data_IF_570860805027
#
_entry.id   IF_570860805027
#
_cell.length_a   1.000
_cell.length_b   1.000
_cell.length_c   1.000
_cell.angle_alpha   90.00
_cell.angle_beta   90.00
_cell.angle_gamma   90.00
#
_symmetry.space_group_name_H-M   'P 1'
#
loop_
_entity.id
_entity.type
_entity.pdbx_description
1 polymer ?
#
# COMPACT_ATOMS: atom_id res chain seq x y z
N UNK A 1 13.22 1.00 2.99
CA UNK A 1 13.66 -0.92 3.66
C UNK A 1 12.88 -0.50 5.22
N UNK A 2 12.07 -1.54 5.08
CA UNK A 2 10.70 -1.97 6.01
C UNK A 2 11.41 -3.25 6.74
N UNK A 3 11.48 -3.27 8.16
CA UNK A 3 11.15 -4.86 8.76
C UNK A 3 10.06 -5.11 8.35
N UNK A 4 9.54 -5.93 8.26
CA UNK A 4 8.24 -7.31 7.89
C UNK A 4 8.23 -8.19 9.03
N UNK A 5 7.12 -8.15 9.85
CA UNK A 5 6.51 -9.41 10.40
C UNK A 5 5.66 -9.95 9.92
N UNK A 6 5.18 -11.33 9.73
CA UNK A 6 4.07 -12.22 9.45
C UNK A 6 4.21 -13.20 10.44
N UNK A 7 3.12 -13.24 11.32
CA UNK A 7 3.33 -14.30 12.41
C UNK A 7 4.43 -14.19 13.05
N UNK A 8 5.09 -15.51 13.18
CA UNK A 8 6.52 -15.30 13.75
C UNK A 8 7.78 -15.57 12.79
N UNK A 9 7.27 -14.91 11.91
CA UNK A 9 8.56 -15.19 10.61
C UNK A 9 8.79 -13.35 10.67
N UNK A 10 10.12 -12.77 10.68
CA UNK A 10 10.54 -11.99 10.68
C UNK A 10 11.27 -11.61 9.61
N UNK A 11 11.47 -10.78 8.41
CA UNK A 11 12.79 -10.45 6.85
C UNK A 11 12.43 -9.01 7.29
N UNK A 12 12.84 -8.25 6.03
CA UNK A 12 13.47 -7.26 5.41
C UNK A 12 12.53 -6.63 4.30
N UNK A 13 11.75 -6.03 3.93
CA UNK A 13 11.52 -5.82 2.66
C UNK A 13 12.23 -4.28 2.28
N UNK A 14 12.79 -4.88 0.88
CA UNK A 14 13.51 -3.69 0.42
C UNK A 14 12.59 -3.02 -0.98
N UNK A 15 12.64 -1.83 -0.76
CA UNK A 15 12.02 -0.90 -1.99
C UNK A 15 13.12 0.17 -2.43
N UNK A 16 13.20 -0.27 -3.66
CA UNK A 16 14.08 0.98 -4.36
C UNK A 16 13.01 1.58 -5.56
N UNK A 17 13.25 3.15 -5.61
CA UNK A 17 12.76 3.68 -6.35
C UNK A 17 13.19 4.57 -7.42
N UNK A 18 13.27 4.43 -8.54
CA UNK A 18 13.73 5.40 -9.44
C UNK A 18 12.70 6.19 -10.52
N UNK A 19 13.08 7.64 -10.81
CA UNK A 19 12.03 7.89 -11.82
C UNK A 19 12.53 8.13 -13.64
N UNK A 20 11.37 7.63 -13.90
CA UNK A 20 11.71 7.53 -15.29
C UNK A 20 10.92 8.77 -16.41
N UNK A 21 12.23 9.21 -17.08
CA UNK A 21 11.07 9.92 -17.91
C UNK A 21 11.41 9.61 -19.56
N UNK A 22 10.16 9.08 -20.23
CA UNK A 22 10.02 8.58 -21.63
C UNK A 22 9.16 9.75 -22.21
N UNK A 23 9.45 9.52 -23.84
CA UNK A 23 8.45 10.25 -24.88
C UNK A 23 6.88 10.19 -24.12
N UNK A 24 6.09 9.07 -23.96
CA UNK A 24 5.21 8.76 -23.62
C UNK A 24 5.02 9.40 -22.22
N UNK A 25 5.59 10.16 -21.22
CA UNK A 25 5.53 10.20 -20.27
C UNK A 25 6.57 10.09 -19.22
N UNK A 26 6.08 10.69 -17.85
CA UNK A 26 7.11 10.17 -16.94
C UNK A 26 6.50 9.12 -15.93
N UNK A 27 6.98 8.02 -15.09
CA UNK A 27 6.90 7.05 -14.24
C UNK A 27 7.63 6.91 -13.46
N UNK A 28 7.60 6.68 -12.11
CA UNK A 28 8.47 6.33 -11.03
C UNK A 28 8.04 4.26 -11.18
N UNK A 29 9.78 3.79 -11.15
CA UNK A 29 9.84 2.25 -11.29
C UNK A 29 10.01 2.01 -9.42
N UNK A 30 9.06 1.51 -9.17
CA UNK A 30 9.42 0.89 -8.10
C UNK A 30 9.44 -0.91 -7.67
N UNK A 31 10.83 -1.18 -7.24
CA UNK A 31 10.90 -2.58 -6.80
C UNK A 31 10.72 -2.60 -5.33
N UNK A 32 10.44 -3.55 -5.26
CA UNK A 32 10.43 -4.60 -3.88
C UNK A 32 10.91 -5.72 -4.23
N UNK A 33 11.57 -6.64 -2.89
CA UNK A 33 12.66 -7.64 -2.82
C UNK A 33 12.19 -8.37 -1.46
N UNK A 34 11.89 -8.97 -0.96
CA UNK A 34 12.02 -10.00 0.51
C UNK A 34 12.49 -11.52 0.14
N UNK A 35 12.59 -12.50 1.16
CA UNK A 35 13.18 -13.56 0.94
C UNK A 35 12.04 -14.62 0.04
N UNK A 36 10.82 -14.12 0.01
CA UNK A 36 9.30 -14.69 -0.37
C UNK A 36 8.92 -14.06 -1.88
N UNK A 37 9.59 -13.14 -1.91
CA UNK A 37 8.71 -12.17 -3.00
C UNK A 37 9.97 -11.55 -3.79
N UNK A 38 9.44 -11.17 -4.61
CA UNK A 38 10.00 -9.79 -5.84
C UNK A 38 9.34 -9.51 -6.58
N UNK A 39 9.28 -8.13 -6.65
CA UNK A 39 8.13 -7.61 -7.50
C UNK A 39 8.46 -6.54 -8.07
N UNK A 40 8.23 -5.75 -9.05
CA UNK A 40 8.27 -4.36 -9.91
C UNK A 40 7.00 -4.05 -10.64
N UNK A 41 7.45 -2.48 -10.04
CA UNK A 41 5.37 -1.68 -10.32
C UNK A 41 6.15 -0.33 -11.19
N UNK A 42 5.40 0.32 -12.10
CA UNK A 42 5.50 1.07 -12.81
C UNK A 42 4.64 2.17 -12.39
N UNK A 43 4.85 2.94 -11.81
CA UNK A 43 3.51 3.85 -11.18
C UNK A 43 3.73 5.10 -12.00
N UNK A 44 2.59 5.92 -12.33
CA UNK A 44 2.44 7.08 -13.07
C UNK A 44 2.65 8.44 -12.17
N UNK A 45 4.19 8.95 -12.79
CA UNK A 45 4.67 9.97 -11.76
C UNK A 45 3.26 10.96 -11.43
N UNK A 46 2.14 11.53 -11.85
CA UNK A 46 1.40 11.97 -11.65
C UNK A 46 0.01 11.78 -10.90
N UNK A 47 -0.86 10.60 -11.06
CA UNK A 47 -1.46 9.77 -10.52
C UNK A 47 -1.27 9.34 -9.58
N UNK A 48 -0.13 8.09 -9.16
CA UNK A 48 0.82 7.99 -8.56
C UNK A 48 -0.47 6.18 -8.45
N UNK A 49 -1.04 6.07 -9.56
CA UNK A 49 -1.38 4.47 -10.10
C UNK A 49 -0.43 3.65 -10.75
N UNK A 50 -0.48 2.41 -10.22
CA UNK A 50 0.45 1.48 -11.32
C UNK A 50 -0.62 1.33 -12.51
N UNK A 51 0.18 1.60 -13.53
CA UNK A 51 0.55 1.28 -15.03
C UNK A 51 0.76 -0.46 -15.45
N UNK A 52 1.67 -0.53 -14.50
CA UNK A 52 2.27 -2.07 -14.97
C UNK A 52 2.56 -2.65 -13.61
N UNK A 53 2.19 -4.18 -13.05
CA UNK A 53 3.26 -4.78 -12.04
C UNK A 53 3.41 -6.00 -12.71
N UNK A 54 4.70 -6.76 -12.19
CA UNK A 54 4.98 -7.78 -12.05
C UNK A 54 5.48 -8.02 -10.58
N UNK A 55 5.02 -9.45 -10.90
CA UNK A 55 4.77 -10.49 -8.94
C UNK A 55 5.49 -11.52 -8.89
N UNK A 56 6.80 -11.71 -8.74
CA UNK A 56 7.13 -13.17 -8.34
C UNK A 56 7.11 -13.83 -6.67
N UNK A 57 6.22 -14.90 -6.64
CA UNK A 57 6.45 -14.79 -5.13
C UNK A 57 6.77 -16.82 -4.95
N UNK A 58 7.50 -16.88 -4.24
CA UNK A 58 8.46 -18.34 -3.62
C UNK A 58 7.57 -18.78 -2.93
N UNK A 59 7.52 -19.97 -3.02
CA UNK A 59 6.76 -21.03 -1.57
C UNK A 59 7.93 -21.98 -1.23
N UNK A 60 7.87 -22.59 -0.11
CA UNK A 60 8.58 -23.40 0.79
C UNK A 60 8.54 -24.59 -0.27
N UNK A 61 8.36 -25.02 -0.71
CA UNK A 61 8.11 -26.39 -1.37
C UNK A 61 8.13 -26.35 -2.92
N UNK A 62 8.21 -25.08 -3.21
CA UNK A 62 8.33 -24.86 -5.13
C UNK A 62 7.51 -24.92 -6.06
N UNK A 63 6.12 -24.07 -6.24
CA UNK A 63 6.47 -23.80 -7.44
C UNK A 63 6.24 -22.17 -7.66
N UNK A 64 6.92 -21.57 -8.81
CA UNK A 64 7.09 -20.01 -8.56
C UNK A 64 5.70 -19.42 -9.03
N UNK A 65 5.29 -18.48 -8.52
CA UNK A 65 4.04 -18.09 -9.38
C UNK A 65 4.53 -16.39 -9.37
N UNK A 66 4.24 -16.83 -10.68
CA UNK A 66 4.31 -15.11 -11.70
C UNK A 66 3.46 -14.41 -12.19
N UNK A 67 2.81 -13.51 -11.46
CA UNK A 67 2.02 -12.14 -12.57
C UNK A 67 2.30 -11.09 -12.51
N UNK A 68 2.10 -10.97 -14.18
CA UNK A 68 2.24 -9.72 -14.66
C UNK A 68 1.20 -9.55 -15.25
N UNK A 69 0.96 -8.23 -15.03
CA UNK A 69 -0.24 -7.20 -15.04
C UNK A 69 -0.16 -5.99 -15.76
N UNK A 70 -0.83 -5.90 -17.13
CA UNK A 70 -0.80 -4.32 -17.69
C UNK A 70 -2.15 -3.61 -16.80
N UNK A 71 -2.45 -2.56 -16.62
CA UNK A 71 -3.57 -1.90 -15.96
C UNK A 71 -3.80 -0.79 -16.65
N UNK A 72 -4.71 -0.78 -17.23
CA UNK A 72 -5.70 0.36 -17.98
C UNK A 72 -6.87 0.29 -16.76
N UNK A 73 -7.44 1.56 -16.65
CA UNK A 73 -8.54 2.29 -16.10
C UNK A 73 -9.29 2.99 -16.71
N UNK A 74 -10.61 2.99 -17.44
CA UNK A 74 -11.30 3.90 -17.86
C UNK A 74 -11.89 5.15 -16.43
N UNK A 75 -11.88 4.23 -15.42
CA UNK A 75 -12.55 4.54 -14.56
C UNK A 75 -11.99 5.84 -13.64
N UNK A 76 -12.57 6.88 -13.85
CA UNK A 76 -12.54 8.23 -13.23
C UNK A 76 -13.09 8.63 -11.58
N UNK A 77 -12.28 8.43 -10.01
CA UNK A 77 -12.55 8.62 -9.47
C UNK A 77 -13.43 10.04 -9.19
N UNK A 78 -14.45 9.63 -8.03
CA UNK A 78 -15.24 10.84 -7.64
C UNK A 78 -14.65 11.39 -6.58
N UNK A 79 -15.28 12.30 -6.29
CA UNK A 79 -14.94 12.90 -4.90
C UNK A 79 -15.14 12.03 -3.94
N UNK A 80 -14.16 12.21 -2.58
CA UNK A 80 -13.93 10.95 -1.80
C UNK A 80 -13.54 9.63 -2.28
N UNK A 81 -13.35 9.25 -3.61
CA UNK A 81 -12.73 7.84 -3.94
C UNK A 81 -10.90 8.42 -4.12
N UNK A 82 -9.94 7.41 -3.92
CA UNK A 82 -9.40 7.29 -3.89
C UNK A 82 -8.68 5.86 -5.03
N UNK A 83 -8.40 5.59 -5.96
CA UNK A 83 -8.06 4.55 -6.82
C UNK A 83 -6.85 4.20 -6.45
N UNK A 84 -6.50 2.74 -6.42
CA UNK A 84 -5.24 1.87 -5.97
C UNK A 84 -5.09 0.76 -6.81
N UNK A 85 -4.16 0.51 -7.38
CA UNK A 85 -3.83 -0.85 -8.22
C UNK A 85 -3.77 -2.02 -7.64
N UNK A 86 -3.10 -2.38 -6.43
CA UNK A 86 -3.24 -3.60 -5.44
C UNK A 86 -2.97 -2.71 -4.19
N UNK A 87 -2.85 -3.67 -3.28
CA UNK A 87 -2.41 -3.22 -2.19
C UNK A 87 -0.88 -2.99 -2.02
N UNK A 88 -0.20 -3.75 -2.69
CA UNK A 88 1.24 -3.18 -2.33
C UNK A 88 1.17 -2.08 -3.32
N UNK A 89 0.97 -1.04 -3.68
CA UNK A 89 0.66 0.09 -4.59
C UNK A 89 0.10 1.23 -3.29
N UNK A 90 -0.63 0.75 -2.49
CA UNK A 90 -1.50 1.58 -1.79
C UNK A 90 -0.79 2.40 -0.81
N UNK A 91 0.75 1.81 -0.57
CA UNK A 91 1.41 2.71 0.68
C UNK A 91 1.88 4.04 0.01
N UNK A 92 2.02 3.80 -1.70
CA UNK A 92 2.51 5.35 -2.57
C UNK A 92 1.15 5.61 -3.15
N UNK A 93 -0.16 5.18 -3.39
CA UNK A 93 -1.13 5.63 -3.82
C UNK A 93 -1.72 6.67 -2.78
N UNK A 94 -1.92 6.66 -1.48
CA UNK A 94 -1.92 7.19 -0.57
C UNK A 94 -1.20 8.27 -0.18
N UNK A 95 -0.12 8.88 -0.80
CA UNK A 95 0.35 9.86 -0.90
C UNK A 95 0.18 11.09 -1.30
N UNK A 96 -1.19 10.61 -2.49
CA UNK A 96 -1.89 12.20 -2.97
C UNK A 96 -3.68 12.22 -2.00
N UNK A 97 -3.57 11.33 -0.90
CA UNK A 97 -4.57 11.49 -0.09
C UNK A 97 -4.03 12.82 0.65
N UNK A 98 -5.64 13.68 0.56
CA UNK A 98 -5.48 15.08 0.98
C UNK A 98 -5.33 15.37 2.43
N UNK A 99 -4.39 14.53 3.17
CA UNK A 99 -3.92 14.53 4.80
C UNK A 99 -4.10 15.84 5.64
N UNK A 100 -4.79 15.95 6.48
CA UNK A 100 -5.66 17.12 7.30
C UNK A 100 -6.38 17.59 6.49
N UNK A 101 -6.59 17.87 5.47
CA UNK A 101 -8.13 17.91 4.41
C UNK A 101 -9.63 17.29 4.33
N UNK A 102 -9.27 16.25 4.09
CA UNK A 102 -10.05 15.15 4.35
C UNK A 102 -9.95 14.02 5.13
N UNK A 103 -11.00 13.42 5.88
CA UNK A 103 -10.62 12.24 6.88
C UNK A 103 -11.35 11.00 6.62
N UNK A 104 -11.84 10.83 5.44
CA UNK A 104 -12.17 9.56 5.06
C UNK A 104 -12.11 9.06 3.53
N UNK A 105 -11.69 8.25 2.22
CA UNK A 105 -12.10 8.12 1.40
C UNK A 105 -12.08 6.62 1.50
N UNK A 106 -13.50 6.34 0.09
CA UNK A 106 -13.64 5.06 -0.26
C UNK A 106 -12.06 4.59 -1.47
N UNK A 107 -11.78 3.14 -0.88
CA UNK A 107 -10.80 3.03 -1.95
C UNK A 107 -11.08 1.63 -2.87
N UNK A 108 -10.89 2.30 -4.27
CA UNK A 108 -11.43 1.56 -5.44
C UNK A 108 -9.96 0.84 -6.25
N UNK A 109 -10.28 -0.60 -5.69
CA UNK A 109 -9.31 -1.51 -6.86
C UNK A 109 -9.44 -1.62 -8.27
N UNK A 110 -7.88 -0.97 -8.45
CA UNK A 110 -8.69 -1.00 -10.34
C UNK A 110 -7.69 -2.03 -11.08
N UNK A 111 -7.93 -2.75 -11.92
CA UNK A 111 -7.40 -4.52 -12.50
C UNK A 111 -7.63 -5.19 -12.00
N UNK A 112 -8.08 -5.36 -10.52
CA UNK A 112 -9.45 -6.70 -10.33
C UNK A 112 -10.42 -5.67 -10.75
N UNK A 113 -10.80 -6.80 -11.96
CA UNK A 113 -12.04 -6.94 -12.35
C UNK A 113 -13.47 -6.54 -11.78
N UNK A 114 -13.75 -5.19 -12.35
CA UNK A 114 -14.73 -4.53 -10.93
C UNK A 114 -15.58 -5.39 -10.75
N UNK A 115 -14.92 -5.45 -9.31
CA UNK A 115 -15.56 -6.16 -8.39
C UNK A 115 -16.96 -6.94 -8.62
N UNK A 116 -17.12 -8.28 -8.87
CA UNK A 116 -18.37 -9.24 -9.05
C UNK A 116 -17.96 -9.88 -7.68
N UNK A 117 -18.45 -8.95 -6.73
CA UNK A 117 -18.01 -8.82 -4.97
C UNK A 117 -18.79 -8.10 -4.18
N UNK A 118 -19.08 -6.86 -4.30
CA UNK A 118 -19.76 -6.02 -3.32
C UNK A 118 -18.89 -5.65 -1.64
N UNK A 119 -17.50 -5.68 -1.72
CA UNK A 119 -16.56 -5.05 -0.92
C UNK A 119 -16.62 -3.84 -0.67
N UNK A 120 -16.98 -2.92 -0.31
CA UNK A 120 -15.61 -1.36 -0.38
C UNK A 120 -14.87 -1.55 0.44
N UNK A 121 -13.98 -0.82 -0.05
CA UNK A 121 -12.75 -0.72 1.34
C UNK A 121 -13.07 1.34 1.86
N UNK A 122 -12.97 1.52 3.12
CA UNK A 122 -12.75 3.02 3.46
C UNK A 122 -11.57 2.76 4.18
N UNK A 123 -10.80 4.04 3.86
CA UNK A 123 -9.87 4.66 4.49
C UNK A 123 -10.65 5.38 5.93
N UNK A 124 -9.97 5.35 7.15
CA UNK A 124 -10.35 6.30 7.78
C UNK A 124 -9.48 7.42 8.99
N UNK A 125 -9.18 8.44 8.52
CA UNK A 125 -8.22 9.01 9.24
C UNK A 125 -8.72 9.33 10.79
N UNK A 126 -7.42 8.59 11.76
CA UNK A 126 -8.14 9.02 12.83
C UNK A 126 -7.52 9.58 14.19
N UNK A 127 -6.53 10.14 12.97
CA UNK A 127 -6.24 11.81 13.94
C UNK A 127 -4.34 11.94 13.49
N UNK A 128 -3.66 11.89 14.31
CA UNK A 128 -2.02 12.35 14.19
C UNK A 128 -1.67 11.79 15.65
N UNK A 129 -0.46 11.34 15.71
CA UNK A 129 0.45 10.16 16.43
C UNK A 129 1.75 10.61 16.66
N UNK A 130 2.81 10.80 17.45
CA UNK A 130 3.75 10.87 17.29
C UNK A 130 4.45 9.17 17.63
N UNK A 131 4.98 8.63 16.77
CA UNK A 131 6.07 7.68 16.75
C UNK A 131 7.23 7.62 16.68
N UNK A 132 8.24 7.24 17.58
CA UNK A 132 9.81 7.07 17.06
C UNK A 132 10.24 5.34 16.33
N UNK A 133 10.46 6.42 14.97
CA UNK A 133 11.02 5.81 13.73
C UNK A 133 12.63 5.78 13.31
N UNK A 134 12.96 5.02 13.29
CA UNK A 134 14.76 5.01 13.21
C UNK A 134 14.87 5.95 14.47
N UNK A 135 14.93 5.60 15.66
CA UNK A 135 15.42 6.61 16.56
C UNK A 135 14.82 7.52 16.88
N UNK A 136 14.02 8.47 16.34
CA UNK A 136 13.56 9.86 15.83
C UNK A 136 12.08 10.01 16.12
N UNK A 137 11.64 10.49 16.87
CA UNK A 137 10.07 11.05 17.13
C UNK A 137 9.79 12.18 16.02
N UNK A 138 9.06 11.29 14.76
CA UNK A 138 8.20 12.51 13.77
C UNK A 138 6.61 11.79 14.38
N UNK A 139 5.75 13.21 13.78
CA UNK A 139 4.41 13.51 13.81
C UNK A 139 3.79 12.09 12.98
N UNK A 140 2.92 12.02 12.75
CA UNK A 140 2.11 11.08 11.68
C UNK A 140 0.92 11.31 11.73
N UNK A 141 0.24 10.99 10.79
CA UNK A 141 -1.20 10.62 10.12
C UNK A 141 -1.70 9.08 10.21
N UNK A 142 -3.03 8.87 11.75
CA UNK A 142 -2.90 7.26 11.58
C UNK A 142 -4.36 7.31 11.03
N UNK A 143 -4.26 6.16 10.17
CA UNK A 143 -5.61 5.87 9.52
C UNK A 143 -5.95 4.49 9.44
N UNK A 144 -7.55 3.78 9.51
CA UNK A 144 -7.50 2.68 9.71
C UNK A 144 -8.34 2.33 7.78
N UNK A 145 -7.44 1.33 7.58
CA UNK A 145 -8.21 0.44 6.79
C UNK A 145 -9.23 -0.52 6.79
N UNK A 146 -10.19 -0.68 6.19
CA UNK A 146 -11.51 -1.73 6.54
C UNK A 146 -11.93 -2.42 5.32
N UNK A 147 -13.05 -2.82 5.79
CA UNK A 147 -14.16 -3.32 5.19
C UNK A 147 -15.32 -1.89 5.58
N UNK A 148 -16.16 -1.66 4.62
CA UNK A 148 -16.69 -0.49 4.64
C UNK A 148 -18.23 -1.67 5.30
N UNK A 149 -19.50 -1.02 5.96
CA UNK A 149 -20.74 -1.57 5.88
C UNK A 149 -20.92 -2.35 7.21
N UNK A 150 -21.86 -3.24 7.12
CA UNK A 150 -22.30 -4.27 8.00
C UNK A 150 -21.49 -5.09 8.47
N UNK A 151 -20.53 -5.54 7.49
CA UNK A 151 -19.32 -6.75 7.68
C UNK A 151 -17.75 -6.11 8.16
N UNK A 152 -17.70 -4.89 7.92
CA UNK A 152 -16.61 -3.95 8.47
C UNK A 152 -16.32 -4.38 9.29
N UNK A 153 -17.29 -4.35 10.61
CA UNK A 153 -17.15 -4.40 12.13
C UNK A 153 -16.80 -5.46 12.44
N UNK A 154 -16.95 -6.65 11.68
CA UNK A 154 -16.60 -8.05 11.76
C UNK A 154 -15.27 -8.67 11.53
N UNK A 155 -14.82 -7.63 10.49
CA UNK A 155 -13.34 -7.50 9.91
C UNK A 155 -12.55 -6.99 10.90
N UNK A 156 -11.00 -7.09 11.03
CA UNK A 156 -10.14 -6.85 11.27
C UNK A 156 -9.69 -5.80 10.87
N UNK A 157 -9.20 -4.31 11.20
CA UNK A 157 -8.62 -3.23 10.22
C UNK A 157 -7.23 -3.28 10.17
N UNK A 158 -6.78 -2.68 9.29
CA UNK A 158 -5.24 -2.60 9.13
C UNK A 158 -5.02 -0.72 9.58
N UNK A 159 -4.53 -0.51 10.29
CA UNK A 159 -3.56 0.80 10.74
C UNK A 159 -2.34 1.06 9.89
N UNK A 160 -2.16 2.55 9.35
CA UNK A 160 -1.44 2.88 8.63
C UNK A 160 -1.41 3.82 9.70
N UNK A 161 0.49 4.26 9.24
CA UNK A 161 0.95 5.54 9.48
C UNK A 161 1.82 5.82 8.67
N UNK A 162 1.33 7.22 8.14
CA UNK A 162 2.15 8.10 7.30
C UNK A 162 2.76 9.54 8.20
N UNK A 163 3.72 9.99 7.13
CA UNK A 163 4.50 11.04 7.87
C UNK A 163 3.21 12.42 8.04
N UNK A 164 3.73 13.09 8.75
CA UNK A 164 2.27 14.42 8.97
C UNK A 164 3.14 15.49 7.65
N UNK A 165 4.76 15.55 7.13
CA UNK A 165 4.65 15.77 5.99
C UNK A 165 4.72 15.20 4.77
N UNK A 166 4.92 16.51 4.00
CA UNK A 166 5.19 15.90 2.83
C UNK A 166 6.59 15.21 2.32
N UNK A 167 6.92 13.87 1.84
CA UNK A 167 5.94 13.69 0.69
C UNK A 167 5.07 12.13 1.17
N UNK A 168 5.01 12.52 2.91
CA UNK A 168 3.86 11.84 3.03
C UNK A 168 4.07 9.75 3.09
N UNK A 169 5.40 9.85 3.75
CA UNK A 169 6.26 8.54 3.22
C UNK A 169 4.81 7.30 4.32
N UNK A 170 4.50 6.21 3.85
CA UNK A 170 4.10 4.97 4.91
C UNK A 170 5.04 5.15 6.06
N UNK A 171 5.08 5.18 7.06
CA UNK A 171 6.17 4.97 7.91
C UNK A 171 5.88 3.54 8.72
N UNK A 172 4.79 3.31 9.02
CA UNK A 172 4.55 1.53 9.99
C UNK A 172 2.77 1.27 8.94
N UNK A 173 2.81 0.12 9.16
CA UNK A 173 1.58 -0.87 9.14
C UNK A 173 1.54 -1.43 10.33
N UNK A 174 -0.14 -2.12 10.27
CA UNK A 174 -0.13 -3.17 11.56
C UNK A 174 -1.63 -3.48 11.28
N UNK A 175 -1.78 -5.01 11.07
CA UNK A 175 -2.79 -5.37 10.35
C UNK A 175 -3.01 -6.47 10.21
N UNK A 176 -4.34 -7.25 9.85
CA UNK A 176 -4.62 -8.94 9.60
C UNK A 176 -3.81 -8.81 7.91
N UNK A 177 -3.52 -9.72 7.41
CA UNK A 177 -2.77 -10.03 6.28
C UNK A 177 -3.68 -10.73 5.42
N UNK A 178 -4.97 -10.87 5.58
CA UNK A 178 -6.14 -11.57 5.40
C UNK A 178 -7.68 -12.24 6.06
N UNK A 179 -8.16 -12.83 5.47
CA UNK A 179 -9.21 -12.90 6.68
C UNK A 179 -9.05 -14.06 7.86
N UNK A 180 -10.17 -14.28 8.58
CA UNK A 180 -10.33 -14.67 10.00
C UNK A 180 -8.94 -16.00 9.93
N UNK A 181 -7.78 -16.04 10.62
CA UNK A 181 -7.09 -17.29 10.78
C UNK A 181 -6.02 -16.67 10.09
N UNK A 182 -5.95 -16.03 9.35
CA UNK A 182 -4.45 -15.13 8.46
C UNK A 182 -3.66 -14.70 9.91
N UNK A 183 -2.32 -15.00 9.88
CA UNK A 183 -1.42 -14.17 10.62
C UNK A 183 -1.63 -12.37 10.45
N UNK A 184 -1.26 -11.81 12.04
CA UNK A 184 -1.02 -10.77 11.67
C UNK A 184 0.20 -10.26 11.18
N UNK A 185 0.09 -9.17 10.44
CA UNK A 185 1.69 -9.14 9.48
C UNK A 185 1.43 -7.12 10.09
N UNK A 186 3.16 -6.68 10.14
CA UNK A 186 3.72 -5.37 10.68
C UNK A 186 4.75 -4.90 9.61
N UNK A 187 4.53 -3.99 9.35
CA UNK A 187 5.80 -3.60 8.44
C UNK A 187 6.29 -1.73 9.22
N UNK A 188 7.23 -1.93 9.55
CA UNK A 188 8.08 -0.71 9.96
C UNK A 188 9.22 -0.46 9.40
N UNK A 189 9.15 1.18 9.00
CA UNK A 189 10.46 1.61 7.97
C UNK A 189 11.83 1.97 9.29
N UNK A 190 12.67 1.44 8.48
CA UNK A 190 14.00 0.69 9.35
C UNK A 190 15.28 1.93 8.50
N UNK A 191 15.10 2.11 7.45
CA UNK A 191 16.00 2.85 6.30
C UNK A 191 15.39 3.53 5.32
N UNK A 192 15.70 5.00 4.93
CA UNK A 192 15.89 5.40 3.79
C UNK A 192 16.94 5.64 2.90
N UNK A 193 16.98 4.93 2.08
CA UNK A 193 17.87 5.40 0.78
C UNK A 193 17.66 6.69 -0.26
N UNK A 194 18.05 7.52 -0.15
CA UNK A 194 18.30 8.77 -0.65
C UNK A 194 18.54 8.75 -2.11
#
# INVERSE_FOLDING_TARGET
MYSRKIGNKQDELIYTSRFVNEEKGSYFELSSSAPDQKALYRIDAVSLLATYTDVTTYGEDATVNRVSRLLETRYKAKEGELLVSSTDTLGQSLRLFPWGKQQKAKIIFIGTGASVGGFTFELTVTGKEKLTIMGREVECWKAQLGLSGIFGSLVGKTSLWFLASYPYYMVKSEGVSGPPGTPKSSLELIRYEN
#
